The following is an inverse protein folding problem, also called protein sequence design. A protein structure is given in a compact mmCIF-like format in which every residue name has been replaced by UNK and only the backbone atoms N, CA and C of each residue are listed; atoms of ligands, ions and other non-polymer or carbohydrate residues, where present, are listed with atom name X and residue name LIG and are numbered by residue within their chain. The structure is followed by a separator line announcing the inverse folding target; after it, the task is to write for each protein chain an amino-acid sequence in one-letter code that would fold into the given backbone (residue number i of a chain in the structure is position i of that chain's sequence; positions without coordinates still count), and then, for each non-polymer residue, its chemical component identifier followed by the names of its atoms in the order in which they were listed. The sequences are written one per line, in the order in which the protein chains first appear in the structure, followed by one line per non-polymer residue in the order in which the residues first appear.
data_IF_976696284569
#
_entry.id   IF_976696284569
#
_cell.length_a   1.000
_cell.length_b   1.000
_cell.length_c   1.000
_cell.angle_alpha   90.00
_cell.angle_beta   90.00
_cell.angle_gamma   90.00
#
_symmetry.space_group_name_H-M   'P 1'
#
loop_
_entity.id
_entity.type
_entity.pdbx_description
1 polymer ?
#
# COMPACT_ATOMS: atom_id res chain seq x y z
N UNK A 1 -3.37 1.51 -11.03
CA UNK A 1 -4.43 2.80 -12.37
C UNK A 1 -3.18 3.23 -13.01
N UNK A 2 -2.06 4.41 -12.38
CA UNK A 2 -1.20 5.09 -13.42
C UNK A 2 -0.47 3.79 -14.28
N UNK A 3 -0.44 2.18 -14.18
CA UNK A 3 0.67 1.68 -15.76
C UNK A 3 -1.02 1.97 -16.88
N UNK A 4 -2.50 1.92 -16.15
CA UNK A 4 -3.70 1.58 -17.26
C UNK A 4 -3.67 2.97 -17.82
N UNK A 5 -3.39 4.52 -17.04
CA UNK A 5 -3.72 5.71 -17.69
C UNK A 5 -2.33 5.91 -18.84
N UNK A 6 -1.19 5.53 -18.71
CA UNK A 6 -0.59 5.19 -19.46
C UNK A 6 -0.90 4.25 -20.42
N UNK A 7 -0.92 3.31 -20.86
CA UNK A 7 -1.35 2.17 -21.74
C UNK A 7 -2.66 2.70 -22.91
N UNK A 8 -3.70 3.35 -22.02
CA UNK A 8 -4.91 3.44 -22.66
C UNK A 8 -5.35 4.51 -22.87
N UNK A 9 -4.57 6.07 -22.08
CA UNK A 9 -4.66 7.28 -22.33
C UNK A 9 -3.70 7.88 -23.11
N UNK A 10 -2.52 7.27 -22.98
CA UNK A 10 -1.47 8.04 -23.23
C UNK A 10 -1.12 7.25 -24.38
N UNK A 11 -1.26 6.36 -24.68
CA UNK A 11 -0.73 5.05 -26.10
C UNK A 11 0.69 4.59 -25.79
N UNK A 12 1.08 4.68 -24.63
CA UNK A 12 2.24 4.30 -24.32
C UNK A 12 2.80 2.48 -24.42
N UNK A 13 3.82 2.15 -25.08
CA UNK A 13 3.88 1.02 -25.19
C UNK A 13 4.09 -0.08 -23.84
N UNK A 14 3.12 -0.35 -23.36
CA UNK A 14 3.18 -1.29 -22.33
C UNK A 14 2.52 -2.63 -22.48
N UNK A 15 3.75 -3.75 -22.05
CA UNK A 15 2.67 -5.13 -21.91
C UNK A 15 1.98 -4.86 -20.92
N UNK A 16 0.82 -5.49 -21.23
CA UNK A 16 -0.59 -5.68 -20.72
C UNK A 16 -0.32 -6.83 -19.57
N UNK A 17 0.89 -7.72 -19.91
CA UNK A 17 1.43 -8.98 -18.53
C UNK A 17 1.75 -8.10 -17.32
N UNK A 18 1.80 -6.68 -17.31
CA UNK A 18 2.71 -5.61 -16.02
C UNK A 18 1.11 -5.42 -15.50
N UNK A 19 0.07 -5.04 -16.38
CA UNK A 19 -0.96 -4.48 -15.58
C UNK A 19 -2.00 -6.39 -14.70
N UNK A 20 -1.75 -6.85 -15.57
CA UNK A 20 -2.46 -8.51 -14.73
C UNK A 20 -1.65 -9.14 -13.55
N UNK A 21 -0.10 -9.21 -13.69
CA UNK A 21 0.57 -9.07 -12.67
C UNK A 21 0.43 -8.53 -11.31
N UNK A 22 0.11 -7.12 -11.36
CA UNK A 22 0.02 -6.18 -10.62
C UNK A 22 -1.58 -6.66 -10.06
N UNK A 23 -2.50 -6.40 -10.79
CA UNK A 23 -3.51 -7.34 -9.90
C UNK A 23 -3.85 -8.34 -8.92
N UNK A 24 -3.16 -9.48 -9.73
CA UNK A 24 -2.99 -10.61 -9.45
C UNK A 24 -1.99 -10.64 -7.68
N UNK A 25 -1.13 -9.60 -8.12
CA UNK A 25 -0.11 -9.30 -6.55
C UNK A 25 -1.02 -8.79 -6.17
N UNK A 26 -1.73 -7.34 -5.73
CA UNK A 26 -2.56 -6.77 -5.15
C UNK A 26 -3.84 -7.70 -4.86
N UNK A 27 -4.38 -8.38 -5.56
CA UNK A 27 -5.15 -9.47 -4.92
C UNK A 27 -5.10 -10.76 -3.88
N UNK A 28 -3.62 -11.35 -4.11
CA UNK A 28 -2.67 -11.63 -3.38
C UNK A 28 -2.33 -11.04 -1.87
N UNK A 29 -2.06 -10.20 -1.86
CA UNK A 29 -1.92 -9.26 -0.53
C UNK A 29 -2.82 -9.11 -0.17
N UNK A 30 -4.24 -8.83 -0.19
CA UNK A 30 -5.75 -8.42 0.53
C UNK A 30 -6.01 -9.49 1.02
N UNK A 31 -6.03 -11.07 0.05
CA UNK A 31 -6.59 -12.11 0.39
C UNK A 31 -5.60 -12.21 1.47
N UNK A 32 -4.00 -12.59 1.87
CA UNK A 32 -3.28 -12.68 2.74
C UNK A 32 -3.32 -11.93 4.07
N UNK A 33 -3.38 -10.82 3.91
CA UNK A 33 -4.18 -10.10 4.84
C UNK A 33 -5.34 -10.13 5.27
N UNK A 34 -6.45 -11.08 5.31
CA UNK A 34 -7.67 -10.64 5.44
C UNK A 34 -7.73 -11.17 7.09
N UNK A 35 -6.92 -11.81 7.32
CA UNK A 35 -7.38 -11.95 8.85
C UNK A 35 -7.05 -10.31 9.94
N UNK A 36 -5.56 -9.95 9.50
CA UNK A 36 -5.36 -8.18 9.94
C UNK A 36 -6.49 -7.50 9.48
N UNK A 37 -7.03 -7.31 8.57
CA UNK A 37 -8.07 -6.58 7.95
C UNK A 37 -9.32 -6.65 8.84
N UNK A 38 -9.89 -8.55 9.15
CA UNK A 38 -10.43 -8.20 10.31
C UNK A 38 -10.57 -7.55 11.54
N UNK A 39 -9.29 -7.79 12.36
CA UNK A 39 -9.25 -7.38 13.26
C UNK A 39 -8.95 -5.83 13.50
N UNK A 40 -8.59 -5.08 12.32
CA UNK A 40 -8.40 -3.65 11.68
C UNK A 40 -9.92 -3.56 12.07
N UNK A 41 -10.88 -3.86 10.99
CA UNK A 41 -12.12 -3.66 11.49
C UNK A 41 -13.28 -3.47 12.73
N UNK A 42 -12.54 -4.64 13.48
CA UNK A 42 -12.93 -5.06 14.86
C UNK A 42 -12.10 -4.54 16.04
N UNK A 43 -10.98 -3.33 15.77
CA UNK A 43 -10.23 -2.67 16.26
C UNK A 43 -9.39 -3.57 17.27
N UNK A 44 -8.97 -4.59 17.25
CA UNK A 44 -8.05 -5.60 17.83
C UNK A 44 -6.85 -5.88 16.91
N UNK A 45 -6.36 -4.85 16.25
CA UNK A 45 -5.18 -5.58 15.67
C UNK A 45 -4.47 -4.23 16.48
N UNK A 46 -3.24 -5.06 16.38
CA UNK A 46 -1.96 -4.70 17.45
C UNK A 46 -1.88 -3.06 17.23
N UNK A 47 -1.42 -2.22 17.65
CA UNK A 47 -0.83 -0.66 17.19
C UNK A 47 0.20 -0.79 17.94
N UNK A 48 1.18 -0.33 16.51
CA UNK A 48 2.59 -0.13 16.68
C UNK A 48 2.93 1.17 17.40
N UNK A 49 2.75 1.79 18.62
CA UNK A 49 2.85 2.91 19.72
C UNK A 49 4.17 3.36 20.13
N UNK A 50 5.48 2.76 19.54
CA UNK A 50 6.56 2.45 19.86
C UNK A 50 6.96 3.12 18.29
N UNK A 51 6.90 4.49 18.22
CA UNK A 51 7.05 5.46 17.17
C UNK A 51 8.22 6.36 17.85
N UNK A 52 9.02 6.24 18.00
CA UNK A 52 10.63 6.65 18.36
C UNK A 52 10.88 7.74 17.43
N UNK A 53 10.69 9.39 17.41
CA UNK A 53 10.80 9.93 16.01
C UNK A 53 12.43 9.85 16.48
N UNK A 54 13.18 10.21 14.63
CA UNK A 54 14.28 9.94 14.62
C UNK A 54 15.04 11.31 15.42
N UNK A 55 16.13 11.12 16.14
CA UNK A 55 16.86 12.14 16.91
C UNK A 55 16.66 13.48 16.10
N UNK A 56 16.58 13.51 14.70
CA UNK A 56 16.55 15.06 14.29
C UNK A 56 15.18 15.23 14.06
N UNK A 57 14.33 14.97 14.71
CA UNK A 57 12.78 15.29 14.73
C UNK A 57 12.34 15.91 16.18
N UNK A 58 13.00 15.43 17.44
CA UNK A 58 12.82 16.13 18.47
C UNK A 58 13.65 17.58 18.81
N UNK A 59 13.26 18.34 17.84
CA UNK A 59 14.17 19.94 17.85
C UNK A 59 13.25 20.48 16.91
N UNK A 60 12.49 20.36 16.36
CA UNK A 60 12.20 21.72 14.76
C UNK A 60 10.75 21.66 15.05
N UNK A 61 10.06 21.10 16.85
CA UNK A 61 9.01 21.86 17.09
C UNK A 61 7.43 20.97 16.05
N UNK A 62 7.87 19.87 14.75
CA UNK A 62 7.14 19.00 14.03
C UNK A 62 6.33 17.73 15.14
N UNK A 63 5.91 17.56 16.24
CA UNK A 63 4.90 17.13 16.95
C UNK A 63 3.83 18.07 17.23
#
# INVERSE_FOLDING_TARGET
ILVAIRRYAFGADLDPSILIFGALLAVSITVAHRSNIQRLLNGTESQITSFEPAQGMLGRGEL
#
